data_IF_353260561336
#
_entry.id   IF_353260561336
#
_cell.length_a   1.000
_cell.length_b   1.000
_cell.length_c   1.000
_cell.angle_alpha   90.00
_cell.angle_beta   90.00
_cell.angle_gamma   90.00
#
_symmetry.space_group_name_H-M   'P 1'
#
loop_
_entity.id
_entity.type
_entity.pdbx_description
1 polymer ?
#
# COMPACT_ATOMS: atom_id res chain seq x y z
N UNK A 1 -13.51 5.33 35.77
CA UNK A 1 -13.99 5.11 33.93
C UNK A 1 -12.39 4.67 33.37
N UNK A 2 -12.05 3.70 33.31
CA UNK A 2 -10.67 2.85 32.88
C UNK A 2 -11.05 3.59 30.91
N UNK A 3 -10.01 4.20 30.46
CA UNK A 3 -10.28 4.50 29.13
C UNK A 3 -9.00 3.40 28.43
N UNK A 4 -9.90 2.66 27.69
CA UNK A 4 -8.97 1.62 26.55
C UNK A 4 -8.06 1.91 25.92
N UNK A 5 -6.96 0.73 26.41
CA UNK A 5 -6.00 0.49 26.11
C UNK A 5 -5.84 0.29 24.44
N UNK A 6 -5.76 0.95 23.05
CA UNK A 6 -5.66 0.62 22.23
C UNK A 6 -4.40 -0.14 21.91
N UNK A 7 -4.00 -2.12 21.64
CA UNK A 7 -3.28 -2.59 21.12
C UNK A 7 -2.44 -2.41 19.92
N UNK A 8 -1.62 -1.06 19.83
CA UNK A 8 -1.20 -0.41 18.53
C UNK A 8 -1.11 -1.98 17.64
N UNK A 9 -1.78 -2.60 17.23
CA UNK A 9 -1.80 -3.80 16.26
C UNK A 9 -0.45 -3.50 15.35
N UNK A 10 0.77 -4.24 15.88
CA UNK A 10 2.00 -4.11 14.66
C UNK A 10 2.03 -4.74 13.16
N UNK A 11 1.34 -4.04 13.08
CA UNK A 11 1.14 -3.48 10.92
C UNK A 11 2.71 -4.63 10.74
N UNK A 12 2.25 -5.61 10.05
CA UNK A 12 3.92 -6.28 9.10
C UNK A 12 4.12 -5.25 8.42
N UNK A 13 5.04 -4.52 8.52
CA UNK A 13 5.50 -4.23 7.11
C UNK A 13 5.50 -4.02 5.29
N UNK A 14 4.72 -3.41 5.17
CA UNK A 14 4.22 -3.76 3.89
C UNK A 14 5.47 -3.69 2.95
N UNK A 15 5.94 -4.62 2.01
CA UNK A 15 7.39 -5.03 1.11
C UNK A 15 7.06 -3.02 0.63
N UNK A 16 8.18 -2.68 0.42
CA UNK A 16 8.32 -1.17 -0.04
C UNK A 16 8.06 -1.50 -1.16
N UNK A 17 8.65 -2.47 -2.05
CA UNK A 17 7.95 -2.50 -3.41
C UNK A 17 6.64 -2.64 -3.66
N UNK A 18 5.68 -2.77 -3.16
CA UNK A 18 4.22 -3.05 -3.12
C UNK A 18 3.87 -1.81 -3.70
N UNK A 19 2.83 -1.86 -5.07
CA UNK A 19 2.19 -0.20 -5.07
C UNK A 19 1.33 0.06 -3.57
N UNK A 20 0.96 1.24 -3.76
CA UNK A 20 -0.08 2.10 -2.86
C UNK A 20 -1.02 1.96 -2.96
N UNK A 21 -2.18 1.41 -2.52
CA UNK A 21 -3.56 1.27 -2.74
C UNK A 21 -3.92 2.77 -3.18
N UNK A 22 -4.84 2.34 -4.53
CA UNK A 22 -5.44 4.04 -5.30
C UNK A 22 -6.27 4.53 -3.90
N UNK A 23 -6.77 5.90 -3.86
CA UNK A 23 -7.05 7.18 -3.78
C UNK A 23 -8.70 6.90 -4.05
N UNK A 24 -9.81 7.04 -2.73
CA UNK A 24 -11.07 7.21 -3.08
C UNK A 24 -10.96 8.52 -3.36
N UNK A 25 -12.62 8.69 -3.75
CA UNK A 25 -12.95 10.36 -4.71
C UNK A 25 -13.09 11.30 -3.09
N UNK A 26 -13.40 10.95 -1.89
CA UNK A 26 -13.35 11.82 -0.79
C UNK A 26 -11.99 11.91 -0.41
N UNK A 27 -10.87 11.07 -0.78
CA UNK A 27 -10.11 11.41 -0.24
C UNK A 27 -8.90 12.37 -1.03
N UNK A 28 -9.13 12.33 -2.75
CA UNK A 28 -9.21 13.21 -3.67
C UNK A 28 -9.06 14.69 -3.18
N UNK A 29 -10.59 14.73 -2.74
CA UNK A 29 -11.19 15.53 -2.63
C UNK A 29 -10.57 16.37 -1.10
N UNK A 30 -10.22 15.70 0.02
CA UNK A 30 -9.69 16.31 0.70
C UNK A 30 -8.71 16.51 0.95
N UNK A 31 -7.99 15.93 0.19
CA UNK A 31 -6.22 16.27 -0.25
C UNK A 31 -5.92 17.91 -0.62
N UNK A 32 -6.96 18.22 -2.09
CA UNK A 32 -7.32 19.36 -2.62
C UNK A 32 -7.46 20.44 -1.50
N UNK A 33 -8.50 19.72 -0.62
CA UNK A 33 -9.05 21.29 0.31
C UNK A 33 -8.86 20.91 1.20
N UNK A 34 -8.09 20.45 1.50
CA UNK A 34 -7.78 20.64 3.20
C UNK A 34 -6.66 21.63 3.39
N UNK A 35 -5.85 21.67 2.34
CA UNK A 35 -5.21 22.94 2.15
C UNK A 35 -5.94 24.38 2.71
N UNK A 36 -6.98 24.56 1.83
CA UNK A 36 -7.55 25.82 1.66
C UNK A 36 -8.21 26.07 2.39
N UNK A 37 -9.04 25.17 3.79
CA UNK A 37 -9.48 25.12 5.00
C UNK A 37 -8.66 25.39 5.96
N UNK A 38 -7.40 24.63 5.29
CA UNK A 38 -6.53 25.08 6.70
C UNK A 38 -5.69 26.55 6.59
N UNK A 39 -5.80 26.74 5.37
CA UNK A 39 -5.64 28.74 5.07
C UNK A 39 -6.46 29.87 5.76
N UNK A 40 -7.89 29.17 5.20
CA UNK A 40 -8.99 29.68 6.01
C UNK A 40 -9.25 29.75 7.38
N UNK A 41 -8.76 28.97 8.02
CA UNK A 41 -8.56 28.55 9.55
C UNK A 41 -7.38 28.30 9.88
N UNK A 42 -6.10 28.79 10.64
CA UNK A 42 -5.04 28.73 10.71
C UNK A 42 -4.98 29.16 11.91
N UNK A 43 -5.55 27.48 12.92
CA UNK A 43 -6.02 27.55 14.41
C UNK A 43 -6.68 26.30 14.89
N UNK A 44 -7.79 25.67 13.77
CA UNK A 44 -8.59 24.67 13.76
C UNK A 44 -7.12 23.39 13.83
N UNK A 45 -7.62 22.30 14.53
CA UNK A 45 -6.67 20.74 14.82
C UNK A 45 -6.93 19.92 13.43
N UNK A 46 -6.21 19.39 13.20
CA UNK A 46 -6.69 18.69 11.71
C UNK A 46 -7.49 17.77 12.22
N UNK A 47 -8.13 17.40 13.13
CA UNK A 47 -9.31 16.34 13.27
C UNK A 47 -10.51 17.42 12.73
N UNK A 48 -10.65 18.82 13.39
CA UNK A 48 -11.60 19.36 12.88
C UNK A 48 -11.81 20.23 11.72
N UNK A 49 -10.21 20.36 11.01
CA UNK A 49 -10.46 20.29 9.51
C UNK A 49 -10.74 19.36 8.57
N UNK A 50 -10.78 17.82 8.97
CA UNK A 50 -11.04 16.90 8.75
C UNK A 50 -13.02 16.78 8.83
N UNK A 51 -13.52 16.96 9.93
CA UNK A 51 -14.82 17.12 10.22
C UNK A 51 -15.56 18.45 8.99
N UNK A 52 -14.80 19.56 9.13
CA UNK A 52 -15.41 20.19 8.18
C UNK A 52 -15.41 19.68 6.84
N UNK A 53 -14.44 19.09 6.13
CA UNK A 53 -14.15 18.60 4.71
C UNK A 53 -15.34 17.26 4.87
N UNK A 54 -15.83 16.84 5.57
CA UNK A 54 -16.42 15.42 5.49
C UNK A 54 -18.22 16.54 5.06
N UNK A 55 -18.24 17.62 5.99
CA UNK A 55 -18.83 18.19 6.09
C UNK A 55 -19.57 18.87 4.74
N UNK A 56 -18.37 19.41 4.14
CA UNK A 56 -17.92 20.11 2.60
C UNK A 56 -17.97 19.00 1.76
N UNK A 57 -17.89 17.62 1.64
CA UNK A 57 -17.94 16.67 0.82
C UNK A 57 -19.45 16.49 0.73
N UNK A 58 -20.08 16.10 1.85
CA UNK A 58 -21.86 15.36 1.91
C UNK A 58 -22.62 16.52 1.51
N UNK A 59 -22.14 17.96 1.46
CA UNK A 59 -23.04 18.99 0.62
C UNK A 59 -22.29 19.33 -1.00
N UNK A 60 -21.22 18.80 -1.22
CA UNK A 60 -20.50 18.81 -2.31
C UNK A 60 -21.39 18.63 -3.64
N UNK A 61 -21.53 19.18 -4.52
CA UNK A 61 -22.21 19.46 -5.59
C UNK A 61 -22.36 18.10 -6.71
N UNK A 62 -23.69 17.35 -7.21
CA UNK A 62 -23.10 16.06 -8.01
C UNK A 62 -22.15 15.95 -9.22
N UNK A 63 -21.61 17.01 -10.10
CA UNK A 63 -20.26 17.52 -10.37
C UNK A 63 -19.00 17.39 -10.26
N UNK A 64 -19.24 17.99 -8.72
CA UNK A 64 -17.99 18.24 -7.80
C UNK A 64 -17.57 16.57 -7.91
N UNK A 65 -18.43 15.83 -7.13
CA UNK A 65 -18.42 14.40 -6.72
C UNK A 65 -17.99 13.49 -8.56
N UNK A 66 -18.81 13.33 -9.31
CA UNK A 66 -18.56 12.94 -10.31
C UNK A 66 -16.65 13.25 -11.22
N UNK A 67 -16.65 14.12 -11.11
CA UNK A 67 -15.33 15.00 -11.31
C UNK A 67 -14.20 14.11 -10.63
N UNK A 68 -14.31 14.10 -9.15
CA UNK A 68 -13.29 13.30 -8.09
C UNK A 68 -13.42 11.90 -8.58
N UNK A 69 -14.62 11.12 -8.48
CA UNK A 69 -14.91 9.65 -9.23
C UNK A 69 -14.24 9.26 -10.05
N UNK A 70 -14.32 9.75 -11.19
CA UNK A 70 -13.60 10.14 -12.27
C UNK A 70 -12.22 9.83 -12.23
N UNK A 71 -11.18 10.39 -10.95
CA UNK A 71 -10.08 10.81 -10.61
C UNK A 71 -9.77 9.20 -10.18
N UNK A 72 -10.70 8.77 -9.32
CA UNK A 72 -10.65 7.79 -8.30
C UNK A 72 -10.88 6.59 -9.75
N UNK A 73 -11.40 6.64 -10.12
CA UNK A 73 -11.58 5.42 -11.18
C UNK A 73 -10.01 5.51 -11.88
N UNK A 74 -9.57 6.41 -12.40
CA UNK A 74 -8.14 6.12 -13.14
C UNK A 74 -7.04 5.95 -12.48
N UNK A 75 -7.35 6.42 -11.18
CA UNK A 75 -6.17 6.11 -10.00
C UNK A 75 -5.96 4.58 -9.95
N UNK A 76 -7.40 3.88 -9.80
CA UNK A 76 -7.82 2.46 -9.65
C UNK A 76 -7.43 2.00 -10.40
N UNK A 77 -7.50 1.86 -11.92
CA UNK A 77 -6.89 1.29 -13.06
C UNK A 77 -5.60 1.06 -13.31
N UNK A 78 -5.20 2.29 -12.88
CA UNK A 78 -3.44 2.10 -12.85
C UNK A 78 -3.03 1.19 -11.56
N UNK A 79 -3.73 1.60 -10.74
CA UNK A 79 -3.70 0.44 -9.39
C UNK A 79 -3.51 -0.82 -9.73
N UNK A 80 -4.49 -0.89 -10.48
CA UNK A 80 -4.86 -2.54 -10.92
C UNK A 80 -3.17 -2.97 -11.79
N UNK A 81 -3.11 -2.10 -12.75
CA UNK A 81 -2.07 -2.41 -13.53
C UNK A 81 -0.91 -2.86 -12.76
N UNK A 82 -0.63 -1.94 -12.19
CA UNK A 82 0.85 -1.96 -11.05
C UNK A 82 0.75 -3.07 -9.88
N UNK A 83 -0.37 -3.13 -9.31
CA UNK A 83 -0.61 -4.77 -8.97
C UNK A 83 -0.26 -5.52 -8.88
N UNK A 84 -1.05 -5.64 -10.65
CA UNK A 84 -0.98 -6.96 -11.61
C UNK A 84 0.67 -7.23 -11.50
N UNK A 85 0.94 -6.13 -11.98
CA UNK A 85 2.75 -6.59 -12.07
C UNK A 85 3.64 -6.95 -10.90
N UNK A 86 3.56 -6.47 -9.66
CA UNK A 86 3.94 -6.79 -8.32
C UNK A 86 3.80 -8.28 -8.20
N UNK A 87 2.32 -8.80 -8.16
CA UNK A 87 2.21 -10.04 -8.26
C UNK A 87 2.62 -11.30 -8.76
N UNK A 88 2.98 -10.20 -10.33
CA UNK A 88 3.70 -11.72 -11.02
C UNK A 88 5.23 -11.64 -10.69
N UNK A 89 6.26 -10.84 -10.09
CA UNK A 89 7.20 -10.33 -10.11
C UNK A 89 7.45 -11.33 -8.69
N UNK A 90 6.82 -10.84 -7.78
CA UNK A 90 6.87 -11.63 -6.58
C UNK A 90 6.25 -13.32 -6.67
N UNK A 91 5.59 -13.93 -7.43
CA UNK A 91 5.56 -15.03 -8.27
C UNK A 91 7.11 -15.44 -8.46
N UNK A 92 7.32 -14.89 -9.55
CA UNK A 92 8.41 -15.54 -10.09
C UNK A 92 10.30 -15.51 -9.23
N UNK A 93 10.30 -14.26 -8.46
CA UNK A 93 11.12 -14.22 -7.68
C UNK A 93 10.92 -15.52 -6.25
N UNK A 94 9.64 -15.92 -6.11
CA UNK A 94 9.75 -16.95 -5.18
C UNK A 94 9.86 -18.20 -5.90
N UNK A 95 9.36 -18.51 -7.12
CA UNK A 95 10.08 -19.67 -7.59
C UNK A 95 11.15 -19.93 -8.49
N UNK A 96 12.13 -18.77 -8.58
CA UNK A 96 13.58 -18.79 -8.76
C UNK A 96 14.36 -19.06 -6.98
N UNK A 97 13.94 -18.87 -6.23
CA UNK A 97 14.34 -19.15 -4.74
C UNK A 97 14.01 -20.40 -4.27
N UNK A 98 13.18 -21.00 -5.00
CA UNK A 98 12.88 -22.75 -4.98
C UNK A 98 13.50 -23.65 -5.76
N UNK A 99 13.86 -22.98 -6.70
CA UNK A 99 14.79 -23.80 -8.13
C UNK A 99 16.35 -23.90 -7.46
N UNK A 100 16.89 -23.13 -6.81
CA UNK A 100 18.13 -22.66 -6.30
C UNK A 100 18.39 -23.38 -5.05
N UNK A 101 17.05 -23.77 -4.38
CA UNK A 101 17.37 -24.28 -2.90
C UNK A 101 17.18 -26.22 -3.23
N UNK A 102 17.01 -26.55 -4.63
CA UNK A 102 16.82 -28.19 -5.11
C UNK A 102 18.69 -28.10 -5.42
N UNK A 103 18.67 -27.52 -6.22
CA UNK A 103 20.19 -27.41 -6.93
C UNK A 103 21.33 -27.59 -6.00
N UNK A 104 21.65 -27.43 -4.51
CA UNK A 104 22.33 -27.31 -3.49
C UNK A 104 22.74 -28.71 -3.33
N UNK A 105 21.61 -29.61 -3.27
CA UNK A 105 21.83 -30.97 -2.62
C UNK A 105 22.73 -32.46 -3.95
N UNK A 106 23.29 -31.96 -4.57
CA UNK A 106 24.04 -32.79 -6.14
C UNK A 106 25.43 -32.80 -6.07
N UNK A 107 26.14 -31.37 -5.37
CA UNK A 107 27.10 -31.35 -5.54
C UNK A 107 28.30 -32.24 -4.71
N UNK A 108 27.49 -32.27 -3.29
CA UNK A 108 28.00 -32.85 -2.09
C UNK A 108 28.93 -34.35 -2.29
N UNK A 109 28.30 -34.87 -3.25
CA UNK A 109 28.85 -36.19 -3.86
C UNK A 109 29.73 -37.22 -4.15
N UNK A 110 30.30 -36.10 -5.25
CA UNK A 110 31.53 -36.77 -5.17
C UNK A 110 33.48 -36.22 -4.83
N UNK A 111 33.38 -35.43 -3.52
CA UNK A 111 34.33 -35.35 -3.26
C UNK A 111 34.69 -36.39 -1.52
N UNK A 112 33.71 -37.69 -1.43
CA UNK A 112 34.35 -38.94 -0.82
C UNK A 112 35.33 -39.96 -1.13
N UNK A 113 35.55 -39.77 -2.44
CA UNK A 113 36.43 -40.87 -2.86
C UNK A 113 37.98 -40.94 -2.54
N UNK A 114 38.36 -39.62 -2.51
CA UNK A 114 40.07 -38.94 -2.55
C UNK A 114 40.77 -39.73 -1.12
N UNK A 115 40.14 -39.92 -0.30
CA UNK A 115 40.43 -39.76 1.19
C UNK A 115 40.46 -40.94 1.93
N UNK A 116 40.27 -42.23 1.22
CA UNK A 116 40.48 -43.75 1.29
C UNK A 116 41.71 -44.55 1.25
N UNK A 117 42.47 -43.93 0.76
CA UNK A 117 43.58 -44.31 0.35
C UNK A 117 44.70 -43.58 1.05
N UNK A 118 45.32 -43.64 2.50
CA UNK A 118 46.65 -43.34 2.81
C UNK A 118 46.46 -44.83 4.45
#
# INVERSE_FOLDING_TARGET
MAKSNTMKSNKKSKDPKAPKRYRSAYILFSIEKRNQVKNENPGLSPKEILSELGALWKSADPQTKEYFQKLSDAEKVEYGEKSNAYKNEKINNKQHLKKNKSNNNEENNQSIEINSSQ
#
